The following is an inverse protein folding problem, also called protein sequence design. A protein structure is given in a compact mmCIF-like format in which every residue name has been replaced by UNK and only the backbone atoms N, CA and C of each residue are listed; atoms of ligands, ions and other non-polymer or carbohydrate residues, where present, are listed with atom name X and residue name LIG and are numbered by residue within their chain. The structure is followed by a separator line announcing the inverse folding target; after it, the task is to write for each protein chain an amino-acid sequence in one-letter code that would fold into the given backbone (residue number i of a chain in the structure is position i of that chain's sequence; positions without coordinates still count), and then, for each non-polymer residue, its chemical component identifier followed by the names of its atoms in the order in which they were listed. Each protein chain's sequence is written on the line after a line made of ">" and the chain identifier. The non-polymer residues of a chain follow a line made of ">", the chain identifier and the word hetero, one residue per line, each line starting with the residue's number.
data_IF_422987855901
#
_entry.id   IF_422987855901
#
_cell.length_a   1.000
_cell.length_b   1.000
_cell.length_c   1.000
_cell.angle_alpha   90.00
_cell.angle_beta   90.00
_cell.angle_gamma   90.00
#
_symmetry.space_group_name_H-M   'P 1'
#
loop_
_entity.id
_entity.type
_entity.pdbx_description
1 polymer ?
#
# COMPACT_ATOMS: atom_id res chain seq x y z
N UNK A 1 3.71 -7.72 11.11
CA UNK A 1 3.69 -9.29 10.54
C UNK A 1 4.51 -10.25 10.91
N UNK A 2 4.50 -10.57 12.03
CA UNK A 2 5.43 -11.29 13.16
C UNK A 2 5.55 -13.10 13.28
N UNK A 3 3.88 -13.02 12.67
CA UNK A 3 3.21 -14.75 12.94
C UNK A 3 3.49 -14.91 11.29
N UNK A 4 4.23 -15.74 10.68
CA UNK A 4 4.21 -16.00 9.08
C UNK A 4 2.73 -16.62 9.20
N UNK A 5 1.78 -16.47 9.67
CA UNK A 5 0.86 -17.33 9.77
C UNK A 5 -0.07 -16.19 7.95
N UNK A 6 -0.20 -15.74 8.30
CA UNK A 6 -0.83 -15.38 6.49
C UNK A 6 -0.13 -15.92 5.20
N UNK A 7 1.44 -16.00 5.39
CA UNK A 7 1.95 -16.33 3.99
C UNK A 7 1.78 -17.94 4.35
N UNK A 8 1.90 -18.48 5.58
CA UNK A 8 1.65 -19.72 4.97
C UNK A 8 0.02 -20.22 4.88
N UNK A 9 -1.11 -19.22 5.53
CA UNK A 9 -2.33 -19.43 5.39
C UNK A 9 -2.53 -19.36 3.18
N UNK A 10 -1.71 -18.36 2.75
CA UNK A 10 -1.94 -18.03 1.19
C UNK A 10 -1.37 -18.97 0.54
N UNK A 11 0.25 -19.46 1.13
CA UNK A 11 0.67 -20.76 0.40
C UNK A 11 0.04 -21.95 0.15
N UNK A 12 -0.84 -21.86 1.30
CA UNK A 12 -1.40 -23.41 1.37
C UNK A 12 -2.88 -23.66 0.25
N UNK A 13 -2.94 -21.97 -0.38
CA UNK A 13 -3.94 -21.53 -1.38
C UNK A 13 -3.95 -22.04 -2.63
N UNK A 14 -2.23 -22.02 -2.94
CA UNK A 14 -1.87 -22.01 -4.35
C UNK A 14 -1.33 -23.44 -4.57
N UNK A 15 -1.48 -23.30 -6.17
CA UNK A 15 -1.38 -24.80 -6.83
C UNK A 15 0.22 -25.76 -6.24
N UNK A 16 0.10 -27.48 -6.20
CA UNK A 16 1.75 -27.92 -5.63
C UNK A 16 2.61 -27.12 -6.57
N UNK A 17 3.91 -26.85 -5.77
CA UNK A 17 4.67 -26.02 -6.75
C UNK A 17 4.83 -25.13 -7.24
N UNK A 18 4.20 -23.92 -6.57
CA UNK A 18 3.94 -22.62 -6.95
C UNK A 18 4.66 -21.94 -5.37
N UNK A 19 4.80 -20.42 -5.28
CA UNK A 19 5.78 -19.91 -4.12
C UNK A 19 4.83 -18.42 -3.87
N UNK A 20 3.99 -18.61 -3.28
CA UNK A 20 3.50 -16.96 -2.97
C UNK A 20 4.71 -16.28 -2.47
N UNK A 21 4.55 -14.95 -3.25
CA UNK A 21 5.78 -13.79 -2.58
C UNK A 21 4.89 -12.81 -2.22
N UNK A 22 5.33 -12.30 -1.07
CA UNK A 22 4.20 -11.01 -0.39
C UNK A 22 5.03 -10.24 -0.52
N UNK A 23 4.25 -8.74 -1.70
CA UNK A 23 4.38 -7.95 -2.19
C UNK A 23 4.05 -6.70 -1.08
N UNK A 24 4.93 -5.87 -0.47
CA UNK A 24 4.18 -4.82 0.43
C UNK A 24 4.12 -3.67 -0.22
N UNK A 25 3.53 -2.68 -0.09
CA UNK A 25 3.60 -1.00 -0.49
C UNK A 25 3.50 -0.13 0.53
N UNK A 26 4.24 0.65 0.21
CA UNK A 26 4.05 2.01 1.16
C UNK A 26 3.81 3.47 0.14
N UNK A 27 3.31 4.39 0.53
CA UNK A 27 3.26 5.76 0.11
C UNK A 27 3.59 6.65 1.19
N UNK A 28 4.30 7.52 1.28
CA UNK A 28 4.05 8.79 2.08
C UNK A 28 4.04 10.29 1.04
N UNK A 29 3.44 10.84 1.41
CA UNK A 29 3.39 12.08 1.01
C UNK A 29 3.81 13.21 0.91
N UNK A 30 4.39 13.34 -0.27
CA UNK A 30 5.86 14.08 -0.50
C UNK A 30 5.64 15.21 -1.32
N UNK A 31 6.04 16.80 -0.92
CA UNK A 31 6.33 18.17 -1.86
C UNK A 31 7.64 17.28 -3.07
N UNK A 32 7.38 18.08 -3.80
CA UNK A 32 7.79 17.48 -4.84
C UNK A 32 8.74 18.78 -5.47
N UNK A 33 8.10 20.07 -4.86
CA UNK A 33 9.21 21.20 -5.22
C UNK A 33 8.80 22.07 -3.86
N UNK A 34 9.70 23.12 -3.64
CA UNK A 34 9.48 23.64 -2.46
C UNK A 34 9.19 25.39 -2.83
N UNK A 35 9.44 25.26 -3.89
CA UNK A 35 9.80 26.83 -4.13
C UNK A 35 9.42 27.58 -5.47
N UNK A 36 8.64 26.51 -6.48
CA UNK A 36 8.20 26.49 -7.84
C UNK A 36 6.65 26.02 -7.55
N UNK A 37 5.92 26.17 -7.20
CA UNK A 37 4.42 25.86 -7.78
C UNK A 37 3.58 25.12 -6.90
N UNK A 38 5.05 24.27 -5.80
CA UNK A 38 4.59 23.80 -4.67
C UNK A 38 3.51 22.03 -4.58
N UNK A 39 4.01 21.33 -5.57
CA UNK A 39 3.54 20.54 -6.32
C UNK A 39 3.76 19.04 -5.49
N UNK A 40 2.82 18.29 -5.10
CA UNK A 40 2.76 17.24 -4.01
C UNK A 40 2.55 15.74 -5.16
N UNK A 41 3.25 14.68 -4.61
CA UNK A 41 3.00 13.60 -4.96
C UNK A 41 2.61 12.61 -3.81
N UNK A 42 2.22 11.25 -4.49
CA UNK A 42 2.57 10.13 -3.32
C UNK A 42 3.49 8.64 -4.17
N UNK A 43 4.13 9.18 -3.86
CA UNK A 43 5.53 8.18 -4.58
C UNK A 43 4.56 6.47 -3.57
N UNK A 44 4.57 5.59 -4.41
CA UNK A 44 4.59 4.33 -4.46
C UNK A 44 5.97 3.74 -4.16
N UNK A 45 6.02 3.20 -3.07
CA UNK A 45 7.22 1.83 -2.84
C UNK A 45 6.61 0.55 -2.88
N UNK A 46 7.60 0.14 -3.53
CA UNK A 46 7.29 -1.65 -3.70
C UNK A 46 8.20 -2.19 -3.05
N UNK A 47 7.90 -3.31 -2.07
CA UNK A 47 9.18 -4.04 -1.12
C UNK A 47 8.57 -5.65 -1.29
N UNK A 48 9.36 -6.44 -1.13
CA UNK A 48 8.94 -7.93 -1.46
C UNK A 48 8.92 -8.00 0.49
N UNK A 49 7.84 -8.94 1.12
CA UNK A 49 8.07 -9.66 2.75
C UNK A 49 8.88 -10.68 3.00
N UNK A 50 9.86 -11.40 1.61
CA UNK A 50 10.53 -12.13 1.71
C UNK A 50 11.88 -11.80 2.13
N UNK A 51 12.50 -10.46 1.86
CA UNK A 51 13.33 -9.35 2.22
C UNK A 51 13.54 -9.67 3.54
N UNK A 52 14.54 -9.57 4.64
CA UNK A 52 15.05 -9.46 5.94
C UNK A 52 14.42 -7.74 5.79
N UNK A 53 13.72 -7.43 7.10
CA UNK A 53 13.37 -5.96 7.41
C UNK A 53 14.24 -5.15 7.50
N UNK A 54 15.68 -5.34 8.09
CA UNK A 54 16.95 -4.89 7.79
C UNK A 54 17.83 -4.56 6.88
N UNK A 55 16.94 -4.53 5.81
CA UNK A 55 17.52 -4.51 4.24
C UNK A 55 16.40 -3.59 3.35
N UNK A 56 15.28 -3.71 3.99
CA UNK A 56 14.28 -2.93 3.39
C UNK A 56 14.37 -1.24 2.89
N UNK A 57 15.53 -0.79 4.39
CA UNK A 57 15.65 0.44 4.75
C UNK A 57 17.16 1.04 4.35
N UNK A 58 17.94 -0.37 3.41
CA UNK A 58 19.46 -0.31 3.00
C UNK A 58 18.87 0.25 1.44
N UNK A 59 19.85 1.91 1.30
CA UNK A 59 19.70 2.22 -0.18
C UNK A 59 20.85 1.38 -0.89
N UNK A 60 21.59 1.15 -0.93
CA UNK A 60 22.29 0.44 -1.35
C UNK A 60 21.88 -0.80 -1.72
N UNK A 61 21.15 -1.27 -1.16
CA UNK A 61 20.69 -3.04 -1.43
C UNK A 61 19.37 -2.89 -2.44
N UNK A 62 18.74 -1.49 -2.66
CA UNK A 62 17.76 -1.97 -3.93
C UNK A 62 16.82 -2.72 -3.26
N UNK A 63 16.26 -3.25 -2.33
CA UNK A 63 15.48 -3.66 -1.59
C UNK A 63 13.75 -3.34 -1.95
N UNK A 64 14.08 -1.61 -1.80
CA UNK A 64 12.53 -1.48 -2.05
C UNK A 64 12.94 -0.38 -3.42
N UNK A 65 11.46 -0.04 -4.15
CA UNK A 65 11.96 0.17 -5.32
C UNK A 65 10.42 0.93 -5.64
N UNK A 66 10.27 2.61 -5.82
CA UNK A 66 10.01 3.32 -6.64
C UNK A 66 9.06 2.99 -7.47
N UNK A 67 7.41 2.56 -7.86
CA UNK A 67 6.99 2.34 -8.73
C UNK A 67 6.24 3.17 -9.38
N UNK A 68 5.73 4.41 -8.98
CA UNK A 68 4.83 5.52 -9.23
C UNK A 68 4.71 6.61 -8.49
N UNK A 69 4.01 7.42 -8.98
CA UNK A 69 3.87 8.88 -8.56
C UNK A 69 2.51 8.92 -8.77
N UNK A 70 1.56 9.25 -7.64
CA UNK A 70 0.23 9.64 -7.78
C UNK A 70 0.03 10.30 -7.60
N UNK A 71 -1.12 11.44 -8.20
CA UNK A 71 -1.51 12.98 -8.60
C UNK A 71 -1.94 13.66 -7.14
N UNK A 72 -1.85 14.23 -6.88
CA UNK A 72 -2.28 15.28 -5.26
C UNK A 72 -3.03 16.68 -6.80
N UNK A 73 -4.00 16.37 -6.87
CA UNK A 73 -5.15 17.59 -7.01
C UNK A 73 -5.46 18.48 -5.88
N UNK A 74 -4.54 19.96 -6.40
CA UNK A 74 -5.14 21.01 -5.74
C UNK A 74 -5.77 21.40 -5.73
N UNK A 75 -7.45 21.44 -7.01
CA UNK A 75 -8.49 21.75 -7.08
C UNK A 75 -8.73 23.70 -6.77
N UNK A 76 -7.45 24.16 -7.55
CA UNK A 76 -7.65 25.67 -6.93
C UNK A 76 -8.47 26.34 -8.22
N UNK A 77 -9.79 26.92 -7.84
CA UNK A 77 -10.86 27.66 -8.77
C UNK A 77 -11.84 26.60 -9.02
N UNK A 78 -12.17 25.51 -8.21
CA UNK A 78 -13.42 24.87 -8.53
C UNK A 78 -14.32 25.16 -7.42
N UNK A 79 -15.62 25.97 -7.50
CA UNK A 79 -16.93 26.00 -7.13
C UNK A 79 -17.49 24.57 -6.60
N UNK A 80 -16.37 24.26 -5.55
CA UNK A 80 -17.05 22.89 -5.03
C UNK A 80 -16.60 22.75 -3.48
N UNK A 81 -17.69 22.16 -2.78
CA UNK A 81 -17.89 21.87 -1.30
C UNK A 81 -16.66 21.18 -0.99
N UNK A 82 -16.32 21.20 0.50
CA UNK A 82 -14.98 20.84 0.80
C UNK A 82 -15.30 19.30 0.55
N UNK A 83 -16.54 18.60 1.11
CA UNK A 83 -16.73 17.20 1.01
C UNK A 83 -16.94 16.96 -0.29
N UNK A 84 -17.22 17.31 -1.59
CA UNK A 84 -17.09 17.05 -2.52
C UNK A 84 -15.40 16.96 -3.51
N UNK A 85 -14.63 18.03 -2.80
CA UNK A 85 -13.50 18.08 -2.78
C UNK A 85 -12.67 17.04 -2.68
N UNK A 86 -12.90 17.01 -0.90
CA UNK A 86 -12.12 15.60 -0.94
C UNK A 86 -12.48 13.75 -1.09
N UNK A 87 -13.84 14.27 -1.45
CA UNK A 87 -14.54 12.66 -2.46
C UNK A 87 -13.88 12.42 -3.75
N UNK A 88 -13.17 13.30 -4.32
CA UNK A 88 -12.66 13.57 -5.65
C UNK A 88 -11.27 13.48 -5.63
N UNK A 89 -10.29 14.03 -4.47
CA UNK A 89 -8.98 13.30 -4.38
C UNK A 89 -9.17 11.48 -3.91
N UNK A 90 -10.11 11.69 -3.00
CA UNK A 90 -9.90 10.16 -2.63
C UNK A 90 -9.75 9.04 -4.23
N UNK A 91 -11.26 9.50 -4.63
CA UNK A 91 -11.60 8.89 -6.13
C UNK A 91 -10.45 8.71 -6.80
N UNK A 92 -9.39 10.36 -7.12
CA UNK A 92 -8.45 10.20 -7.63
C UNK A 92 -7.05 8.61 -7.20
N UNK A 93 -7.18 9.00 -5.98
CA UNK A 93 -6.50 8.33 -5.31
C UNK A 93 -6.03 6.67 -5.50
N UNK A 94 -7.46 6.34 -5.11
CA UNK A 94 -7.73 4.85 -5.43
C UNK A 94 -7.84 4.16 -7.02
N UNK A 95 -8.48 5.00 -8.14
CA UNK A 95 -8.84 4.91 -9.55
C UNK A 95 -7.00 4.89 -9.68
N UNK A 96 -6.07 6.00 -9.40
CA UNK A 96 -4.64 5.56 -10.30
C UNK A 96 -3.81 4.30 -8.83
N UNK A 97 -3.97 4.43 -7.61
CA UNK A 97 -3.16 2.98 -6.94
C UNK A 97 -4.11 1.79 -7.96
N UNK A 98 -5.01 1.95 -8.06
CA UNK A 98 -5.72 0.45 -8.80
C UNK A 98 -4.94 0.50 -10.41
N UNK A 99 -4.90 1.41 -10.81
CA UNK A 99 -3.86 1.27 -12.28
C UNK A 99 -2.44 0.95 -12.03
N UNK A 100 -2.16 1.18 -11.05
CA UNK A 100 -0.73 0.77 -10.62
C UNK A 100 -0.65 -0.42 -10.38
N UNK A 101 -1.92 -1.13 -9.49
CA UNK A 101 -1.51 -2.32 -9.32
C UNK A 101 -2.61 -3.32 -10.15
N UNK A 102 -2.95 -2.95 -10.98
CA UNK A 102 -3.31 -4.11 -12.16
C UNK A 102 -2.59 -4.96 -12.48
N UNK A 103 -1.49 -4.61 -13.04
CA UNK A 103 -0.39 -6.14 -13.53
C UNK A 103 -0.30 -6.77 -12.34
N UNK A 104 -0.23 -6.16 -10.96
CA UNK A 104 -0.08 -6.84 -9.80
C UNK A 104 -1.18 -8.40 -9.47
N UNK A 105 -2.32 -7.78 -10.21
CA UNK A 105 -3.45 -8.99 -9.88
C UNK A 105 -3.59 -9.69 -10.81
N UNK A 106 -2.81 -9.87 -12.14
CA UNK A 106 -2.91 -10.11 -12.93
C UNK A 106 -1.82 -11.35 -12.50
N UNK A 107 -0.66 -10.97 -12.21
CA UNK A 107 0.50 -11.90 -11.64
C UNK A 107 0.32 -12.72 -10.69
N UNK A 108 -0.46 -12.43 -9.60
CA UNK A 108 -0.80 -12.91 -7.85
C UNK A 108 -1.92 -13.80 -8.42
N UNK A 109 -2.61 -13.94 -9.77
CA UNK A 109 -3.51 -14.84 -9.76
C UNK A 109 -3.32 -15.94 -10.52
N UNK A 110 -2.89 -15.57 -12.07
CA UNK A 110 -2.16 -16.44 -12.84
C UNK A 110 -0.63 -16.87 -12.25
N UNK A 111 0.39 -16.25 -11.65
CA UNK A 111 1.70 -16.82 -11.16
C UNK A 111 2.36 -16.44 -12.95
N UNK A 112 3.54 -15.83 -12.28
CA UNK A 112 4.68 -15.51 -13.15
C UNK A 112 5.82 -16.56 -12.83
N UNK A 113 6.74 -16.63 -14.00
CA UNK A 113 7.82 -17.83 -13.78
C UNK A 113 9.05 -16.89 -13.69
N UNK A 114 9.87 -17.02 -12.51
CA UNK A 114 10.77 -16.54 -12.06
C UNK A 114 11.65 -17.84 -12.15
N UNK A 115 12.87 -17.46 -12.20
CA UNK A 115 14.13 -17.92 -12.13
C UNK A 115 14.87 -17.85 -11.02
N UNK A 116 15.39 -18.95 -10.10
CA UNK A 116 15.77 -18.39 -8.99
C UNK A 116 16.76 -18.59 -9.34
N UNK A 117 18.10 -17.86 -7.77
CA UNK A 117 19.64 -17.95 -7.89
C UNK A 117 20.29 -19.25 -8.44
N UNK A 118 19.28 -20.51 -8.44
CA UNK A 118 20.14 -21.88 -8.48
C UNK A 118 19.66 -22.46 -10.35
N UNK A 119 19.04 -21.58 -10.92
CA UNK A 119 18.69 -21.83 -12.17
C UNK A 119 17.62 -22.22 -12.30
N UNK A 120 16.71 -22.84 -10.97
CA UNK A 120 15.44 -23.61 -11.67
C UNK A 120 14.74 -22.39 -11.78
N UNK A 121 13.61 -22.68 -12.55
CA UNK A 121 12.49 -22.07 -12.63
C UNK A 121 11.18 -22.26 -11.71
N UNK A 122 10.65 -21.42 -11.05
CA UNK A 122 9.44 -21.62 -9.97
C UNK A 122 8.03 -20.53 -10.36
N UNK A 123 7.16 -21.42 -10.21
CA UNK A 123 5.73 -20.37 -10.21
C UNK A 123 5.35 -19.51 -9.08
N UNK A 124 5.74 -18.41 -9.37
CA UNK A 124 5.76 -17.14 -8.27
C UNK A 124 4.40 -16.73 -8.17
N UNK A 125 3.31 -16.08 -7.00
CA UNK A 125 2.40 -15.99 -6.93
C UNK A 125 2.61 -14.59 -6.22
N UNK A 126 2.76 -13.02 -6.93
CA UNK A 126 3.15 -11.90 -6.18
C UNK A 126 1.88 -11.18 -5.74
N UNK A 127 1.67 -11.10 -4.18
CA UNK A 127 0.69 -10.74 -3.45
C UNK A 127 0.19 -9.97 -2.75
N UNK A 128 -0.28 -9.36 -2.46
CA UNK A 128 -0.30 -8.03 -1.94
C UNK A 128 -0.84 -8.48 -0.57
N UNK A 129 0.29 -8.31 0.30
CA UNK A 129 0.59 -8.87 1.54
C UNK A 129 0.07 -7.63 2.68
N UNK A 130 0.84 -6.33 2.71
CA UNK A 130 0.49 -5.45 3.63
C UNK A 130 0.74 -4.13 2.90
N UNK A 131 -0.06 -3.28 3.19
CA UNK A 131 0.02 -1.69 2.85
C UNK A 131 0.58 -0.71 4.18
N UNK A 132 1.81 -0.47 4.21
CA UNK A 132 2.38 0.56 4.91
C UNK A 132 2.45 2.11 4.94
N UNK A 133 1.59 2.33 6.05
CA UNK A 133 1.39 3.82 5.59
C UNK A 133 1.26 4.45 7.35
N UNK A 134 1.46 5.79 7.87
CA UNK A 134 1.25 6.90 8.49
C UNK A 134 -0.41 6.68 8.88
N UNK A 135 -0.80 7.18 10.01
CA UNK A 135 -1.97 7.38 10.28
C UNK A 135 -2.93 8.27 9.16
N UNK A 136 -2.22 9.46 8.81
CA UNK A 136 -3.30 10.05 8.16
C UNK A 136 -3.52 9.53 6.27
N UNK A 137 -2.56 8.87 6.12
CA UNK A 137 -2.46 8.24 4.89
C UNK A 137 -3.17 6.86 4.63
N UNK A 138 -3.32 6.00 6.32
CA UNK A 138 -4.12 4.92 6.33
C UNK A 138 -6.08 5.51 6.10
N UNK A 139 -5.99 6.33 6.51
CA UNK A 139 -6.97 6.98 6.63
C UNK A 139 -7.72 7.10 5.24
N UNK A 140 -6.94 7.66 4.37
CA UNK A 140 -7.41 8.24 2.52
C UNK A 140 -7.15 6.38 2.25
N UNK A 141 -6.35 5.52 2.73
CA UNK A 141 -6.53 4.44 1.95
C UNK A 141 -7.93 3.18 2.45
N UNK A 142 -8.35 3.88 3.77
CA UNK A 142 -9.71 3.26 3.91
C UNK A 142 -10.73 3.89 4.15
N UNK A 143 -10.57 5.35 3.18
CA UNK A 143 -11.85 5.75 3.30
C UNK A 143 -12.53 6.50 4.53
N UNK A 144 -11.85 5.89 5.48
CA UNK A 144 -12.11 6.60 7.18
C UNK A 144 -11.84 8.17 7.38
N UNK A 145 -12.23 8.81 8.42
CA UNK A 145 -12.61 10.00 8.55
C UNK A 145 -11.53 10.28 9.73
N UNK A 146 -11.02 11.64 9.41
CA UNK A 146 -9.44 11.54 10.29
C UNK A 146 -10.34 11.86 11.87
N UNK A 147 -9.28 11.33 12.97
CA UNK A 147 -9.70 11.11 13.82
C UNK A 147 -10.92 9.97 14.79
N UNK A 148 -11.00 8.82 13.41
CA UNK A 148 -11.23 7.77 13.65
C UNK A 148 -10.26 6.57 13.97
N UNK A 149 -10.48 5.26 14.55
CA UNK A 149 -9.54 4.19 15.10
C UNK A 149 -9.71 3.62 13.74
N UNK A 150 -8.63 2.97 13.26
CA UNK A 150 -8.95 1.67 11.55
C UNK A 150 -9.13 0.30 12.55
N UNK A 151 -9.13 -0.38 13.31
CA UNK A 151 -9.11 -1.34 14.18
C UNK A 151 -10.39 -1.44 14.76
N UNK A 152 -10.75 -0.44 14.99
CA UNK A 152 -12.02 -0.54 16.49
C UNK A 152 -13.26 0.28 15.92
N UNK A 153 -14.23 -0.04 16.44
CA UNK A 153 -15.55 0.81 16.23
C UNK A 153 -15.56 1.95 17.12
N UNK A 154 -15.07 2.17 18.28
CA UNK A 154 -15.23 2.90 19.39
C UNK A 154 -15.43 4.55 18.36
N UNK A 155 -16.10 5.26 18.97
CA UNK A 155 -16.62 6.86 18.50
C UNK A 155 -15.44 7.34 19.27
N UNK A 156 -15.02 8.03 18.22
CA UNK A 156 -13.96 9.09 18.49
C UNK A 156 -13.90 9.87 19.91
N UNK A 157 -14.94 9.78 20.20
CA UNK A 157 -14.93 11.01 22.02
C UNK A 157 -14.57 9.66 23.26
N UNK A 158 -14.55 8.37 22.91
CA UNK A 158 -14.47 7.24 23.40
C UNK A 158 -13.00 6.49 23.40
N UNK A 159 -11.83 6.85 22.17
CA UNK A 159 -10.86 6.79 21.90
C UNK A 159 -9.76 6.84 23.07
N UNK A 160 -8.74 5.89 23.39
CA UNK A 160 -8.37 6.04 24.93
C UNK A 160 -8.54 5.66 26.00
N UNK A 161 -9.89 5.37 25.83
CA UNK A 161 -10.39 4.47 27.07
C UNK A 161 -10.33 2.96 27.37
N UNK A 162 -9.70 2.56 28.56
CA UNK A 162 -9.55 1.18 28.68
C UNK A 162 -10.36 0.14 28.45
N UNK A 163 -11.58 0.35 28.32
CA UNK A 163 -12.62 -0.33 27.67
C UNK A 163 -12.75 -0.34 26.09
N UNK A 164 -12.37 -1.51 25.82
CA UNK A 164 -12.82 -1.34 24.53
C UNK A 164 -14.17 -2.01 24.18
N UNK A 165 -15.08 -1.02 23.58
CA UNK A 165 -16.46 -0.84 22.94
C UNK A 165 -16.82 -2.33 22.86
N UNK A 166 -17.97 -3.31 22.53
CA UNK A 166 -18.23 -4.26 22.28
C UNK A 166 -17.79 -4.63 20.92
#
# INVERSE_FOLDING_TARGET
>A
MWTGRWWEETQAKLPEGSCAAPVIIATNKTQLTQFSGGQQAYPVYLTLGNIPRAIWWKPSKKACMLIAYLPVDKCIGCDLTKEKQSARVQRLFHKSMGLVLEPLIKAGSEGIKVVGGDGHVCKVHPILACYVADYPEQCLVTCSKFTTCLKCLQPQDLLGDRNPGE
#
